data_IF_562041976882
#
_entry.id   IF_562041976882
#
_cell.length_a   1.000
_cell.length_b   1.000
_cell.length_c   1.000
_cell.angle_alpha   90.00
_cell.angle_beta   90.00
_cell.angle_gamma   90.00
#
_symmetry.space_group_name_H-M   'P 1'
#
loop_
_entity.id
_entity.type
_entity.pdbx_description
1 polymer ?
#
# COMPACT_ATOMS: atom_id res chain seq x y z
N UNK A 1 27.36 4.81 20.81
CA UNK A 1 28.62 4.00 20.61
C UNK A 1 28.79 3.23 18.94
N UNK A 2 29.88 4.31 18.21
CA UNK A 2 30.54 3.64 17.12
C UNK A 2 30.32 2.52 16.59
N UNK A 3 29.35 1.22 16.29
CA UNK A 3 29.90 -0.49 16.50
C UNK A 3 31.25 -0.13 15.45
N UNK A 4 31.95 -0.91 15.44
CA UNK A 4 33.33 -1.18 14.28
C UNK A 4 32.60 -1.65 13.32
N UNK A 5 33.12 -1.54 11.74
CA UNK A 5 33.43 -2.12 10.65
C UNK A 5 33.30 -3.91 11.08
N UNK A 6 34.27 -3.99 11.74
CA UNK A 6 34.29 -5.37 11.52
C UNK A 6 33.68 -6.25 12.78
N UNK A 7 33.23 -5.63 13.79
CA UNK A 7 32.13 -5.67 14.72
C UNK A 7 30.45 -6.44 14.04
N UNK A 8 30.69 -4.90 13.04
CA UNK A 8 29.41 -5.07 12.13
C UNK A 8 29.05 -6.64 11.41
N UNK A 9 30.32 -6.89 10.65
CA UNK A 9 30.59 -7.90 9.57
C UNK A 9 30.64 -9.09 10.32
N UNK A 10 31.42 -9.50 11.78
CA UNK A 10 31.61 -10.67 12.62
C UNK A 10 30.10 -11.10 12.78
N UNK A 11 29.51 -10.18 13.26
CA UNK A 11 27.99 -10.02 14.18
C UNK A 11 26.49 -10.85 12.71
N UNK A 12 26.43 -10.18 12.20
CA UNK A 12 25.57 -10.81 10.90
C UNK A 12 25.97 -11.90 10.11
N UNK A 13 26.96 -11.95 9.92
CA UNK A 13 27.78 -13.26 9.32
C UNK A 13 27.54 -14.59 9.84
N UNK A 14 27.53 -14.24 11.72
CA UNK A 14 26.99 -15.88 12.97
C UNK A 14 26.42 -15.45 13.01
N UNK A 15 25.09 -14.65 13.23
CA UNK A 15 24.10 -15.12 13.94
C UNK A 15 22.60 -15.58 13.06
N UNK A 16 22.74 -15.60 12.24
CA UNK A 16 22.06 -15.82 10.78
C UNK A 16 22.27 -16.42 9.44
N UNK A 17 21.89 -18.04 9.96
CA UNK A 17 22.24 -19.02 8.79
C UNK A 17 21.66 -18.42 7.61
N UNK A 18 20.54 -17.70 7.14
CA UNK A 18 19.99 -17.21 6.14
C UNK A 18 21.26 -16.64 5.05
N UNK A 19 21.84 -16.10 5.76
CA UNK A 19 22.98 -14.77 5.33
C UNK A 19 24.40 -15.26 5.42
N UNK A 20 24.98 -16.39 5.27
CA UNK A 20 25.79 -17.19 5.24
C UNK A 20 26.53 -16.86 3.87
N UNK A 21 25.81 -17.02 3.04
CA UNK A 21 26.21 -16.92 1.81
C UNK A 21 26.84 -15.62 1.04
N UNK A 22 26.17 -14.65 2.08
CA UNK A 22 26.67 -13.28 1.34
C UNK A 22 28.30 -12.76 0.97
N UNK A 23 28.59 -12.25 0.20
CA UNK A 23 30.12 -11.79 0.33
C UNK A 23 30.58 -10.82 1.48
N UNK A 24 31.77 -10.82 1.88
CA UNK A 24 31.88 -10.20 3.18
C UNK A 24 32.01 -8.23 2.49
N UNK A 25 32.34 -8.29 1.28
CA UNK A 25 33.03 -7.36 0.21
C UNK A 25 31.09 -6.70 0.69
N UNK A 26 30.31 -7.69 -0.04
CA UNK A 26 29.04 -6.52 -0.13
C UNK A 26 28.66 -6.06 1.40
N UNK A 27 28.78 -6.64 2.20
CA UNK A 27 28.47 -6.30 3.83
C UNK A 27 29.44 -5.13 4.09
N UNK A 28 30.30 -5.23 3.60
CA UNK A 28 31.86 -4.33 3.77
C UNK A 28 31.15 -2.58 3.25
N UNK A 29 30.18 -2.77 2.04
CA UNK A 29 30.02 -1.43 1.16
C UNK A 29 28.90 -1.25 1.83
N UNK A 30 27.97 -2.06 2.30
CA UNK A 30 26.90 -1.91 2.63
C UNK A 30 26.56 -0.78 3.80
N UNK A 31 27.71 -1.63 4.64
CA UNK A 31 28.68 -0.48 5.81
C UNK A 31 28.89 0.29 6.03
N UNK A 32 29.27 0.82 4.59
CA UNK A 32 29.90 2.27 4.60
C UNK A 32 28.80 2.60 3.79
N UNK A 33 27.96 2.71 3.00
CA UNK A 33 26.69 3.48 2.46
C UNK A 33 26.05 3.11 3.42
N UNK A 34 25.59 2.56 4.58
CA UNK A 34 24.61 3.45 6.11
C UNK A 34 25.68 4.12 6.77
N UNK A 35 26.88 4.20 6.54
CA UNK A 35 27.23 5.15 7.74
C UNK A 35 27.16 6.79 6.90
N UNK A 36 27.85 6.52 5.30
CA UNK A 36 27.06 7.75 4.83
C UNK A 36 26.28 8.05 4.50
N UNK A 37 24.94 7.41 4.57
CA UNK A 37 23.52 8.06 3.99
C UNK A 37 22.72 7.49 5.52
N UNK A 38 23.68 8.44 6.33
CA UNK A 38 22.99 8.60 8.19
C UNK A 38 21.34 8.81 7.54
N UNK A 39 20.52 8.17 8.73
CA UNK A 39 19.22 8.11 7.94
C UNK A 39 18.30 9.14 8.47
N UNK A 40 18.39 10.05 7.30
CA UNK A 40 17.72 11.81 7.22
C UNK A 40 16.07 11.02 7.06
N UNK A 41 15.90 9.63 6.82
CA UNK A 41 14.26 9.67 6.59
C UNK A 41 13.27 9.52 7.51
N UNK A 42 13.88 8.61 8.74
CA UNK A 42 12.80 8.87 9.82
C UNK A 42 12.99 9.66 11.31
N UNK A 43 13.66 11.08 11.08
CA UNK A 43 13.21 12.00 11.75
C UNK A 43 12.00 13.28 11.25
N UNK A 44 11.14 12.87 10.77
CA UNK A 44 10.13 13.77 9.99
C UNK A 44 8.65 13.37 10.52
N UNK A 45 8.39 12.43 11.33
CA UNK A 45 7.39 12.49 12.26
C UNK A 45 7.60 13.35 13.37
N UNK A 46 7.80 14.62 13.48
CA UNK A 46 7.12 15.65 14.14
C UNK A 46 5.76 15.64 14.23
N UNK A 47 5.60 14.63 15.35
CA UNK A 47 4.10 15.18 15.62
C UNK A 47 3.56 15.99 16.49
N UNK A 48 3.93 17.23 15.98
CA UNK A 48 3.69 18.92 15.84
C UNK A 48 2.29 18.71 15.95
N UNK A 49 0.96 18.08 17.15
CA UNK A 49 0.06 18.46 17.10
C UNK A 49 -0.63 20.32 17.00
N UNK A 50 -0.51 20.32 15.88
CA UNK A 50 -1.09 21.78 15.06
C UNK A 50 -2.56 21.73 15.98
N UNK A 51 -2.78 22.16 16.65
CA UNK A 51 -3.94 23.01 17.31
C UNK A 51 -4.51 24.02 16.44
N UNK A 52 -5.39 23.89 15.20
CA UNK A 52 -5.78 23.97 14.40
C UNK A 52 -7.45 24.18 14.42
N UNK A 53 -7.61 25.95 14.61
CA UNK A 53 -9.19 26.48 14.80
C UNK A 53 -9.92 26.40 13.88
N UNK A 54 -9.63 26.62 12.53
CA UNK A 54 -10.45 26.29 11.27
C UNK A 54 -10.09 25.21 10.55
N UNK A 55 -10.92 24.65 9.91
CA UNK A 55 -11.22 23.37 8.94
C UNK A 55 -10.19 24.14 7.83
N UNK A 56 -10.31 25.31 7.42
CA UNK A 56 -9.80 25.91 5.83
C UNK A 56 -8.25 25.92 6.44
N UNK A 57 -7.68 25.96 7.54
CA UNK A 57 -6.02 26.29 7.94
C UNK A 57 -6.20 24.65 7.80
N UNK A 58 -6.44 24.02 7.99
CA UNK A 58 -6.47 21.99 8.49
C UNK A 58 -5.50 21.82 7.13
N UNK A 59 -6.96 22.47 6.26
CA UNK A 59 -6.67 21.68 4.92
C UNK A 59 -5.42 22.72 3.90
N UNK A 60 -5.59 23.64 4.03
CA UNK A 60 -4.60 24.39 3.82
C UNK A 60 -2.76 23.80 4.25
N UNK A 61 -2.74 23.65 5.28
CA UNK A 61 -1.41 22.84 6.08
C UNK A 61 -1.34 21.59 5.02
N UNK A 62 -2.12 20.62 5.29
CA UNK A 62 -2.37 19.27 4.48
C UNK A 62 -1.93 19.37 3.00
N UNK A 63 -2.55 20.63 2.57
CA UNK A 63 -2.15 20.62 0.89
C UNK A 63 -0.73 21.03 0.82
N UNK A 64 -0.21 21.94 1.65
CA UNK A 64 1.59 21.91 1.68
C UNK A 64 2.12 21.01 2.19
N UNK A 65 1.81 19.80 3.43
CA UNK A 65 2.10 19.23 3.41
C UNK A 65 2.44 18.04 2.63
N UNK A 66 1.44 17.57 1.75
CA UNK A 66 1.56 17.55 0.36
C UNK A 66 2.11 17.31 -0.82
N UNK A 67 2.16 18.40 -1.21
CA UNK A 67 3.09 19.36 -1.71
C UNK A 67 4.32 19.29 -1.46
N UNK A 68 5.30 19.20 -0.37
CA UNK A 68 6.40 19.12 0.24
C UNK A 68 6.79 17.40 0.30
N UNK A 69 5.93 16.88 0.54
CA UNK A 69 6.38 14.92 0.58
C UNK A 69 6.28 14.99 -0.76
N UNK A 70 5.72 15.28 -1.52
CA UNK A 70 5.53 14.82 -2.92
C UNK A 70 7.39 15.44 -3.65
N UNK A 71 7.71 16.46 -3.47
CA UNK A 71 8.94 17.07 -3.94
C UNK A 71 10.17 15.78 -2.99
N UNK A 72 9.72 15.98 -1.67
CA UNK A 72 10.63 15.10 -1.03
C UNK A 72 10.86 13.37 -1.86
N UNK A 73 9.39 12.85 -1.78
CA UNK A 73 9.38 11.42 -2.20
C UNK A 73 9.95 11.63 -4.39
N UNK A 74 9.66 12.51 -4.95
CA UNK A 74 10.53 12.62 -6.45
C UNK A 74 11.90 12.61 -5.76
N UNK A 75 12.75 13.24 -5.46
CA UNK A 75 14.25 13.67 -5.24
C UNK A 75 14.73 12.08 -4.64
N UNK A 76 14.08 11.53 -3.33
CA UNK A 76 14.85 10.16 -3.22
C UNK A 76 14.11 9.30 -4.39
N UNK A 77 13.90 9.19 -4.86
CA UNK A 77 12.89 8.34 -6.00
C UNK A 77 14.34 8.46 -7.14
N UNK A 78 14.34 9.46 -7.74
CA UNK A 78 14.91 10.45 -8.48
C UNK A 78 16.87 9.65 -8.09
N UNK A 79 16.83 9.69 -6.90
CA UNK A 79 18.80 9.89 -5.99
C UNK A 79 18.87 8.17 -6.15
N UNK A 80 17.87 6.91 -5.54
CA UNK A 80 17.91 6.13 -5.77
C UNK A 80 18.46 5.65 -6.93
N UNK A 81 16.97 6.22 -8.20
CA UNK A 81 17.23 5.39 -9.94
C UNK A 81 18.57 5.84 -10.46
N UNK A 82 19.16 7.11 -9.80
CA UNK A 82 20.99 7.46 -10.07
C UNK A 82 21.65 6.12 -9.73
N UNK A 83 21.30 5.60 -8.46
CA UNK A 83 22.46 4.74 -7.98
C UNK A 83 22.00 3.23 -8.20
N UNK A 84 20.64 3.21 -8.69
CA UNK A 84 20.41 2.01 -9.41
C UNK A 84 21.29 1.50 -11.02
N UNK A 85 21.69 2.47 -11.43
CA UNK A 85 22.13 2.52 -12.72
C UNK A 85 24.03 2.22 -12.47
N UNK A 86 24.37 2.54 -11.23
CA UNK A 86 25.71 2.06 -10.88
C UNK A 86 25.94 1.16 -9.97
N UNK A 87 24.87 0.58 -9.30
CA UNK A 87 24.71 -0.73 -8.19
C UNK A 87 24.80 -1.86 -9.46
N UNK A 88 25.85 -3.20 -9.04
CA UNK A 88 25.35 -4.34 -9.97
C UNK A 88 23.60 -5.09 -9.86
N UNK A 89 23.13 -4.90 -10.68
CA UNK A 89 21.89 -5.14 -10.53
C UNK A 89 21.52 -7.29 -10.28
N UNK A 90 21.26 -7.11 -9.02
CA UNK A 90 21.81 -8.74 -8.46
C UNK A 90 19.81 -9.22 -9.31
N UNK A 91 19.88 -9.74 -10.36
CA UNK A 91 18.69 -10.66 -10.53
C UNK A 91 18.18 -11.13 -9.54
N UNK A 92 17.22 -11.31 -8.90
CA UNK A 92 16.76 -12.32 -8.05
C UNK A 92 16.14 -13.65 -8.45
N UNK A 93 16.64 -14.93 -8.29
CA UNK A 93 16.65 -15.99 -9.28
C UNK A 93 15.52 -15.99 -8.10
N UNK A 94 15.40 -15.71 -7.12
CA UNK A 94 13.70 -16.20 -6.38
C UNK A 94 12.98 -15.60 -6.04
N UNK A 95 11.75 -15.84 -6.50
CA UNK A 95 10.37 -15.15 -6.26
C UNK A 95 9.79 -15.15 -4.67
N UNK A 96 10.52 -15.62 -3.96
CA UNK A 96 10.62 -15.21 -2.35
C UNK A 96 11.20 -13.97 -2.11
N UNK A 97 12.09 -12.74 -2.58
CA UNK A 97 12.42 -12.10 -2.89
C UNK A 97 11.06 -11.25 -3.09
N UNK A 98 9.87 -10.96 -3.52
CA UNK A 98 8.77 -10.23 -4.18
C UNK A 98 8.12 -10.63 -2.86
N UNK A 99 7.40 -11.42 -2.83
CA UNK A 99 7.01 -11.75 -1.12
C UNK A 99 7.64 -10.65 0.14
N UNK A 100 8.99 -11.14 0.14
CA UNK A 100 9.72 -9.99 1.21
C UNK A 100 9.36 -8.39 0.82
N UNK A 101 9.66 -7.82 -0.54
CA UNK A 101 9.57 -6.71 -0.94
C UNK A 101 7.91 -6.05 -0.35
N UNK A 102 7.50 -6.88 -1.21
CA UNK A 102 5.95 -6.58 -1.08
C UNK A 102 5.23 -6.17 0.45
N UNK A 103 5.70 -7.23 1.11
CA UNK A 103 5.41 -7.12 2.95
C UNK A 103 5.62 -5.84 3.59
N UNK A 104 6.91 -5.18 2.72
CA UNK A 104 7.48 -3.96 3.33
C UNK A 104 6.28 -2.75 2.77
N UNK A 105 6.62 -2.58 1.48
CA UNK A 105 5.41 -2.28 0.79
C UNK A 105 4.30 -1.99 0.10
N UNK A 106 3.64 -2.79 1.06
CA UNK A 106 1.81 -3.18 0.72
C UNK A 106 1.46 -1.95 1.33
N UNK A 107 1.54 -1.41 2.51
CA UNK A 107 0.89 -0.70 3.20
C UNK A 107 0.87 0.79 2.74
N UNK A 108 1.68 1.49 2.14
CA UNK A 108 2.29 2.69 1.39
C UNK A 108 1.93 2.64 0.21
N UNK A 109 1.63 1.68 -0.38
CA UNK A 109 0.73 1.35 -1.92
C UNK A 109 -0.52 1.63 -1.22
N UNK A 110 -1.30 0.50 -0.66
CA UNK A 110 -2.45 0.96 -0.41
C UNK A 110 -3.03 2.33 -0.12
N UNK A 111 -2.31 2.78 0.34
CA UNK A 111 -3.07 4.67 0.88
C UNK A 111 -2.55 5.38 -0.38
N UNK A 112 -1.54 5.01 -1.13
CA UNK A 112 -1.12 6.16 -2.42
C UNK A 112 -2.37 5.55 -2.84
N UNK A 113 -2.55 4.31 -3.58
CA UNK A 113 -3.52 3.58 -4.74
C UNK A 113 -5.01 4.15 -4.00
N UNK A 114 -5.37 3.87 -2.95
CA UNK A 114 -7.02 4.56 -2.13
C UNK A 114 -7.21 5.84 -2.42
N UNK A 115 -5.80 6.96 -2.47
CA UNK A 115 -5.99 8.36 -2.45
C UNK A 115 -6.51 8.57 -4.01
N UNK A 116 -5.44 8.05 -5.10
CA UNK A 116 -6.32 7.95 -6.55
C UNK A 116 -7.43 7.35 -7.14
N UNK A 117 -7.59 6.31 -6.46
CA UNK A 117 -8.92 5.63 -6.63
C UNK A 117 -10.31 6.63 -6.17
N UNK A 118 -9.92 7.87 -5.25
CA UNK A 118 -11.03 8.90 -4.60
C UNK A 118 -10.55 9.94 -5.16
N UNK A 119 -9.44 10.27 -6.04
CA UNK A 119 -9.57 11.25 -7.05
C UNK A 119 -10.43 11.41 -8.50
N UNK A 120 -10.51 12.93 -8.74
CA UNK A 120 -11.76 12.97 -10.00
C UNK A 120 -10.98 12.28 -11.14
N UNK A 121 -9.83 12.57 -11.43
CA UNK A 121 -8.89 12.51 -12.81
C UNK A 121 -9.36 10.64 -13.45
N UNK A 122 -10.08 10.44 -14.24
CA UNK A 122 -10.14 9.27 -14.49
C UNK A 122 -9.15 8.58 -14.79
N UNK A 123 -7.89 8.93 -15.36
CA UNK A 123 -6.87 8.02 -15.70
C UNK A 123 -6.18 7.80 -14.29
N UNK A 124 -6.26 8.18 -13.04
CA UNK A 124 -5.29 8.23 -12.19
C UNK A 124 -6.27 7.13 -11.80
N UNK A 125 -7.68 7.14 -11.42
CA UNK A 125 -8.37 6.54 -10.54
C UNK A 125 -8.28 4.83 -11.39
N UNK A 126 -8.38 4.96 -13.28
CA UNK A 126 -8.03 3.46 -13.42
C UNK A 126 -7.00 3.02 -12.82
N UNK A 127 -5.70 3.45 -13.14
CA UNK A 127 -4.31 3.23 -12.55
C UNK A 127 -4.22 2.69 -11.31
N UNK A 128 -4.83 3.39 -10.55
CA UNK A 128 -5.32 3.01 -8.97
C UNK A 128 -5.98 1.67 -9.02
N UNK A 129 -7.22 1.61 -9.61
CA UNK A 129 -8.01 0.29 -9.53
C UNK A 129 -7.11 -0.67 -9.81
N UNK A 130 -6.45 -0.93 -11.46
CA UNK A 130 -5.79 -2.15 -11.76
C UNK A 130 -4.37 -1.88 -10.56
N UNK A 131 -3.80 -0.96 -10.15
CA UNK A 131 -2.77 -1.33 -9.12
C UNK A 131 -3.32 -2.19 -7.96
N UNK A 132 -4.34 -1.82 -7.52
CA UNK A 132 -5.49 -2.63 -6.32
C UNK A 132 -5.53 -4.28 -6.71
N UNK A 133 -6.02 -4.31 -7.72
CA UNK A 133 -6.39 -5.72 -8.75
C UNK A 133 -4.37 -6.99 -8.47
N UNK A 134 -3.17 -6.10 -8.62
CA UNK A 134 -2.70 -6.87 -9.06
C UNK A 134 -2.00 -6.93 -7.97
N UNK A 135 -1.97 -5.58 -6.48
CA UNK A 135 -1.58 -6.12 -5.29
C UNK A 135 -2.00 -6.95 -4.39
N UNK A 136 -3.59 -7.60 -4.89
CA UNK A 136 -4.64 -8.33 -4.49
C UNK A 136 -4.02 -9.61 -5.12
N UNK A 137 -3.75 -10.06 -6.30
CA UNK A 137 -3.23 -10.87 -7.10
C UNK A 137 -1.93 -11.36 -6.39
N UNK A 138 -0.95 -10.54 -6.13
CA UNK A 138 0.91 -10.91 -5.46
C UNK A 138 0.20 -11.62 -4.29
N UNK A 139 -1.28 -11.09 -3.28
CA UNK A 139 -0.75 -11.10 -2.08
C UNK A 139 -1.88 -13.11 -1.97
N UNK A 140 -2.36 -12.90 -3.16
CA UNK A 140 -3.08 -14.34 -3.39
C UNK A 140 -1.75 -15.52 -3.56
N UNK A 141 -0.47 -15.05 -4.31
CA UNK A 141 0.15 -15.68 -4.93
C UNK A 141 1.08 -16.41 -3.63
N UNK A 142 1.36 -15.25 -2.75
CA UNK A 142 2.31 -15.38 -2.04
C UNK A 142 1.54 -16.11 -0.55
N UNK A 143 0.20 -16.02 -0.75
CA UNK A 143 -0.75 -16.52 0.87
C UNK A 143 -0.41 -15.66 1.55
N UNK A 144 -0.25 -14.43 1.46
CA UNK A 144 -0.47 -13.06 2.05
C UNK A 144 -1.92 -12.72 2.64
N UNK A 145 -2.01 -13.11 3.51
CA UNK A 145 -3.34 -13.01 4.36
C UNK A 145 -3.71 -11.84 4.66
N UNK A 146 -3.27 -10.90 5.52
CA UNK A 146 -3.45 -9.45 6.02
C UNK A 146 -3.43 -8.39 5.17
N UNK A 147 -2.18 -9.00 4.06
CA UNK A 147 -2.24 -7.57 2.72
C UNK A 147 -3.51 -8.12 2.00
N UNK A 148 -4.05 -9.03 1.84
CA UNK A 148 -4.71 -9.59 0.62
C UNK A 148 -6.52 -8.98 1.50
N UNK A 149 -6.69 -9.35 2.76
CA UNK A 149 -8.18 -8.75 3.53
C UNK A 149 -7.99 -7.22 3.18
N UNK A 150 -6.44 -6.76 3.72
CA UNK A 150 -7.02 -4.74 3.45
C UNK A 150 -7.39 -4.73 1.85
N UNK A 151 -6.25 -5.19 0.61
CA UNK A 151 -6.53 -4.53 -0.27
C UNK A 151 -8.41 -5.05 -0.61
N UNK A 152 -8.63 -5.70 -0.47
CA UNK A 152 -9.85 -6.16 -0.82
C UNK A 152 -10.95 -5.28 0.00
N UNK A 153 -10.99 -5.45 1.42
CA UNK A 153 -12.01 -4.75 2.25
C UNK A 153 -11.51 -3.09 1.34
N UNK A 154 -10.55 -2.55 1.14
CA UNK A 154 -10.35 -1.21 0.55
C UNK A 154 -11.68 -0.79 -0.40
N UNK A 155 -11.40 -2.13 -1.12
CA UNK A 155 -12.01 -2.27 -2.82
C UNK A 155 -13.54 -2.35 -2.85
N UNK A 156 -13.88 -3.50 -1.45
CA UNK A 156 -15.11 -3.19 -1.24
C UNK A 156 -16.03 -2.06 -0.61
N UNK A 157 -15.19 -1.25 -0.23
CA UNK A 157 -15.49 0.33 0.52
C UNK A 157 -15.76 1.14 -0.58
N UNK A 158 -15.44 1.19 -1.94
CA UNK A 158 -15.39 1.81 -2.69
C UNK A 158 -16.90 1.40 -3.95
N UNK A 159 -17.12 0.30 -3.33
CA UNK A 159 -18.37 -0.29 -4.18
C UNK A 159 -19.43 1.12 -3.92
N UNK A 160 -19.60 1.42 -2.68
CA UNK A 160 -20.53 2.19 -2.09
C UNK A 160 -21.66 1.23 -1.70
N UNK A 161 -21.66 0.14 -1.63
CA UNK A 161 -22.97 -1.10 -1.34
C UNK A 161 -22.70 -1.23 -0.07
N UNK A 162 -22.03 -1.19 1.24
CA UNK A 162 -21.66 -1.32 2.10
C UNK A 162 -22.49 -0.43 3.20
N UNK A 163 -22.05 0.92 3.01
CA UNK A 163 -22.65 2.21 3.42
C UNK A 163 -24.27 2.44 3.83
N UNK A 164 -24.85 1.63 2.99
CA UNK A 164 -26.75 1.41 3.13
C UNK A 164 -27.04 0.82 3.78
N UNK A 165 -25.96 -0.26 4.26
CA UNK A 165 -26.77 -0.99 5.66
C UNK A 165 -26.56 0.00 6.99
N UNK A 166 -25.99 0.46 7.43
CA UNK A 166 -25.73 1.51 8.50
C UNK A 166 -26.66 3.02 8.48
N UNK A 167 -27.25 3.04 7.52
CA UNK A 167 -27.86 4.20 6.84
C UNK A 167 -29.39 3.74 7.34
N UNK A 168 -29.62 2.76 7.09
CA UNK A 168 -30.83 1.76 6.88
C UNK A 168 -31.22 1.64 8.23
N UNK A 169 -30.13 1.38 9.52
CA UNK A 169 -30.66 1.17 10.40
C UNK A 169 -30.38 2.36 11.56
N UNK A 170 -30.18 3.18 11.37
CA UNK A 170 -30.04 4.23 12.10
C UNK A 170 -31.19 5.83 11.76
N UNK A 171 -31.68 5.60 10.23
CA UNK A 171 -32.76 6.37 10.07
C UNK A 171 -34.10 5.84 10.30
N UNK A 172 -35.11 5.94 10.97
CA UNK A 172 -36.48 5.64 11.10
C UNK A 172 -37.20 6.52 10.60
N UNK A 173 -36.69 7.88 9.88
CA UNK A 173 -37.42 8.89 9.42
C UNK A 173 -36.78 9.78 8.48
N UNK A 174 -37.13 9.16 7.32
CA UNK A 174 -36.98 10.06 5.92
C UNK A 174 -36.11 10.24 4.83
N UNK A 175 -36.11 9.30 3.74
CA UNK A 175 -35.80 9.59 2.47
C UNK A 175 -34.66 9.02 2.14
N UNK A 176 -34.83 7.16 1.94
CA UNK A 176 -33.88 6.47 0.96
C UNK A 176 -33.53 7.18 0.07
N UNK A 177 -32.77 8.45 -0.41
CA UNK A 177 -32.06 8.71 -1.72
C UNK A 177 -31.05 7.48 -1.84
N UNK A 178 -30.90 6.75 -2.75
CA UNK A 178 -30.27 5.97 -3.05
C UNK A 178 -29.19 6.50 -3.75
N UNK A 179 -28.11 6.99 -3.40
CA UNK A 179 -26.93 7.36 -4.26
C UNK A 179 -26.84 6.85 -5.85
N UNK A 180 -27.44 7.56 -6.38
CA UNK A 180 -27.06 6.55 -8.25
C UNK A 180 -25.28 6.15 -8.15
N UNK A 181 -25.35 4.51 -8.32
CA UNK A 181 -23.81 4.08 -8.69
C UNK A 181 -22.97 4.94 -9.46
N UNK A 182 -21.77 5.32 -9.35
CA UNK A 182 -21.15 6.39 -9.83
C UNK A 182 -20.27 5.06 -11.06
N UNK A 183 -19.85 5.75 -12.21
CA UNK A 183 -19.36 4.77 -13.04
C UNK A 183 -18.08 4.19 -12.18
N UNK A 184 -17.46 4.51 -11.41
CA UNK A 184 -16.24 3.88 -9.91
C UNK A 184 -16.93 2.99 -9.23
N UNK A 185 -17.59 2.88 -8.82
CA UNK A 185 -18.36 2.65 -8.00
C UNK A 185 -18.51 0.92 -8.83
N UNK A 186 -18.88 1.50 -10.07
CA UNK A 186 -19.69 0.00 -10.73
C UNK A 186 -18.28 -0.92 -11.29
N UNK A 187 -17.46 0.18 -12.32
CA UNK A 187 -15.93 -0.36 -12.15
C UNK A 187 -15.51 -1.20 -10.86
N UNK A 188 -15.17 -0.63 -9.90
CA UNK A 188 -14.85 -1.19 -8.80
C UNK A 188 -15.71 -2.74 -8.54
N UNK A 189 -17.00 -2.99 -8.44
CA UNK A 189 -17.90 -3.92 -8.59
C UNK A 189 -17.50 -5.30 -9.21
N UNK A 190 -17.08 -4.40 -11.04
CA UNK A 190 -16.53 -5.53 -11.76
C UNK A 190 -15.01 -5.98 -11.30
N UNK A 191 -14.33 -4.61 -11.17
CA UNK A 191 -12.84 -5.30 -10.69
C UNK A 191 -13.07 -6.71 -9.84
N UNK A 192 -13.55 -6.27 -8.53
CA UNK A 192 -13.97 -7.41 -7.39
C UNK A 192 -14.60 -8.90 -7.55
N UNK A 193 -15.46 -9.08 -9.25
CA UNK A 193 -15.72 -9.85 -9.24
C UNK A 193 -15.18 -11.08 -9.99
N UNK A 194 -14.12 -9.82 -10.96
CA UNK A 194 -13.18 -10.57 -11.82
C UNK A 194 -11.90 -10.91 -10.79
N UNK A 195 -11.08 -10.83 -10.01
CA UNK A 195 -10.82 -11.02 -8.53
C UNK A 195 -11.35 -12.35 -8.39
N UNK A 196 -12.39 -12.57 -8.28
CA UNK A 196 -13.16 -13.60 -7.43
C UNK A 196 -13.03 -14.77 -8.27
N UNK A 197 -13.25 -14.34 -9.93
CA UNK A 197 -13.12 -15.42 -10.37
C UNK A 197 -11.81 -16.01 -10.71
N UNK A 198 -10.75 -14.97 -10.75
CA UNK A 198 -9.38 -15.34 -10.81
C UNK A 198 -8.89 -15.87 -10.09
N UNK A 199 -9.03 -15.82 -8.84
CA UNK A 199 -7.87 -16.10 -7.87
C UNK A 199 -8.67 -17.18 -7.28
N UNK A 200 -10.19 -17.40 -7.17
CA UNK A 200 -10.45 -18.72 -6.32
C UNK A 200 -10.18 -19.02 -4.79
N UNK A 201 -9.95 -20.20 -5.08
CA UNK A 201 -9.85 -20.53 -3.33
C UNK A 201 -8.15 -20.00 -2.52
N UNK A 202 -7.69 -19.05 -3.36
CA UNK A 202 -6.50 -18.31 -3.05
C UNK A 202 -7.04 -17.10 -2.62
N UNK A 203 -8.48 -16.48 -1.97
CA UNK A 203 -8.99 -15.57 -1.48
C UNK A 203 -9.27 -15.69 -0.18
N UNK A 204 -9.46 -17.30 0.46
CA UNK A 204 -9.69 -17.48 2.09
C UNK A 204 -10.90 -16.85 2.17
N UNK A 205 -10.53 -16.37 3.27
CA UNK A 205 -11.48 -15.66 4.23
C UNK A 205 -11.96 -14.78 3.72
N UNK A 206 -11.21 -13.74 2.56
CA UNK A 206 -12.04 -12.53 2.23
C UNK A 206 -13.12 -12.97 0.66
N UNK A 207 -13.51 -14.40 0.73
CA UNK A 207 -14.70 -14.32 -0.22
C UNK A 207 -16.04 -13.95 0.78
N UNK A 208 -15.94 -14.00 1.95
CA UNK A 208 -16.81 -13.66 2.90
C UNK A 208 -17.36 -11.68 2.49
N UNK A 209 -16.37 -11.17 2.09
CA UNK A 209 -16.40 -10.00 2.45
C UNK A 209 -17.09 -10.00 0.57
N UNK A 210 -16.33 -10.17 -0.17
CA UNK A 210 -16.87 -10.23 -1.65
C UNK A 210 -18.11 -10.80 -1.63
N UNK A 211 -18.50 -11.86 -1.37
CA UNK A 211 -20.28 -12.15 -0.96
C UNK A 211 -21.25 -11.33 -0.59
N UNK A 212 -20.46 -10.72 0.72
CA UNK A 212 -21.46 -9.67 1.08
C UNK A 212 -21.74 -8.86 0.34
N UNK A 213 -20.84 -7.41 -0.46
CA UNK A 213 -20.57 -7.22 -1.35
C UNK A 213 -21.55 -7.47 -2.49
N UNK A 214 -21.59 -8.65 -3.00
CA UNK A 214 -22.63 -9.53 -4.41
C UNK A 214 -24.10 -9.63 -3.67
N UNK A 215 -24.28 -10.07 -2.56
CA UNK A 215 -25.38 -10.32 -1.87
C UNK A 215 -25.97 -8.91 -2.15
N UNK A 216 -25.72 -7.62 -1.78
CA UNK A 216 -26.00 -6.56 -1.24
C UNK A 216 -26.35 -5.84 -2.77
N UNK A 217 -25.39 -6.31 -3.71
CA UNK A 217 -26.12 -5.72 -5.19
C UNK A 217 -27.34 -6.62 -5.80
N UNK A 218 -27.62 -7.10 -5.25
CA UNK A 218 -28.87 -8.13 -5.66
C UNK A 218 -30.04 -7.52 -5.36
N UNK A 219 -29.83 -6.79 -3.97
CA UNK A 219 -31.42 -6.43 -3.04
C UNK A 219 -31.25 -4.83 -3.98
N UNK A 220 -30.37 -4.46 -4.49
CA UNK A 220 -30.43 -3.30 -5.23
C UNK A 220 -30.75 -3.04 -6.75
N UNK A 221 -30.65 -4.05 -7.44
CA UNK A 221 -30.90 -3.98 -8.61
C UNK A 221 -32.36 -4.88 -9.00
#
# INVERSE_FOLDING_TARGET
MKHSKEDFIYRDVNLYEEIKDIPQSYLSDFYDDMVVKECTAISTFENKEVRVSSESERLALYKEQMKSNSVKAKTLLESYASHLNTSPFLQPTNALYVQSMFQVAWGPFLAALSVGLKGDHKEITTQSLKGICHAIKISCIFNMTHERDAYIGCLARFTSLQDTHTQRNNNKNGSGVVEALSKKNIDCIQALITIALDNGNSLGNSWLEILHCMSQLNHKA
#
